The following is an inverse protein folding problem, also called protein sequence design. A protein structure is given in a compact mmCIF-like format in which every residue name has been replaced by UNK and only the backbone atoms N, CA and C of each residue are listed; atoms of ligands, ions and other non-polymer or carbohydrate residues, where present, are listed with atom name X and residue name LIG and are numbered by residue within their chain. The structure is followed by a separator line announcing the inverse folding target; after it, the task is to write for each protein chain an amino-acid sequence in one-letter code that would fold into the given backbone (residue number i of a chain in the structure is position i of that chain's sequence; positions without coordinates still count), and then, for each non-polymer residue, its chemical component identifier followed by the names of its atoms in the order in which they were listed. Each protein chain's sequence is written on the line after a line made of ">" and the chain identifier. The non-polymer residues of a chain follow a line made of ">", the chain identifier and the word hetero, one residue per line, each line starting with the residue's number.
data_IF_204773962066
#
_entry.id   IF_204773962066
#
_cell.length_a   1.000
_cell.length_b   1.000
_cell.length_c   1.000
_cell.angle_alpha   90.00
_cell.angle_beta   90.00
_cell.angle_gamma   90.00
#
_symmetry.space_group_name_H-M   'P 1'
#
loop_
_entity.id
_entity.type
_entity.pdbx_description
1 polymer ?
#
# COMPACT_ATOMS: atom_id res chain seq x y z
N UNK A 1 13.78 -32.92 -14.22
CA UNK A 1 13.46 -33.03 -13.04
C UNK A 1 13.13 -31.56 -12.65
N UNK A 2 14.52 -31.16 -12.46
CA UNK A 2 14.71 -29.60 -11.30
C UNK A 2 14.26 -28.73 -12.36
N UNK A 3 14.11 -28.55 -13.29
CA UNK A 3 13.51 -26.96 -14.22
C UNK A 3 12.01 -26.91 -13.80
N UNK A 4 11.24 -28.17 -13.31
CA UNK A 4 9.57 -27.90 -12.59
C UNK A 4 9.31 -27.34 -11.39
N UNK A 5 10.44 -28.11 -10.58
CA UNK A 5 10.14 -28.03 -8.63
C UNK A 5 11.07 -26.45 -8.52
N UNK A 6 12.24 -26.00 -9.43
CA UNK A 6 12.39 -24.16 -9.40
C UNK A 6 11.34 -23.28 -9.80
N UNK A 7 10.76 -23.46 -10.91
CA UNK A 7 9.43 -22.72 -11.53
C UNK A 7 8.39 -22.93 -10.40
N UNK A 8 8.24 -23.65 -9.52
CA UNK A 8 7.18 -23.46 -8.77
C UNK A 8 7.47 -23.54 -7.13
N UNK A 9 8.93 -23.09 -7.43
CA UNK A 9 9.63 -22.25 -6.03
C UNK A 9 9.67 -21.33 -6.02
N UNK A 10 9.77 -20.63 -7.42
CA UNK A 10 9.80 -19.05 -7.77
C UNK A 10 8.02 -18.52 -8.02
N UNK A 11 7.00 -19.50 -8.60
CA UNK A 11 5.75 -18.85 -8.33
C UNK A 11 5.34 -19.08 -6.79
N UNK A 12 5.61 -19.71 -5.92
CA UNK A 12 5.39 -19.56 -4.31
C UNK A 12 6.12 -18.36 -4.10
N UNK A 13 7.33 -17.99 -4.02
CA UNK A 13 7.87 -16.99 -3.73
C UNK A 13 7.44 -15.41 -4.07
N UNK A 14 7.23 -16.04 -5.58
CA UNK A 14 6.03 -14.64 -5.79
C UNK A 14 4.78 -13.72 -4.88
N UNK A 15 4.20 -15.02 -5.02
CA UNK A 15 2.85 -15.27 -3.85
C UNK A 15 2.95 -14.71 -2.27
N UNK A 16 3.99 -15.42 -2.15
CA UNK A 16 4.39 -14.66 -0.35
C UNK A 16 4.49 -13.80 -0.58
N UNK A 17 5.53 -13.13 -1.22
CA UNK A 17 5.79 -11.70 -1.61
C UNK A 17 4.42 -11.04 -2.07
N UNK A 18 4.11 -11.40 -2.78
CA UNK A 18 2.33 -9.86 -2.82
C UNK A 18 2.04 -9.62 -1.85
N UNK A 19 1.50 -11.18 -0.87
CA UNK A 19 1.05 -11.38 0.10
C UNK A 19 1.61 -10.35 1.56
N UNK A 20 2.65 -10.62 1.47
CA UNK A 20 3.11 -9.63 2.19
C UNK A 20 3.27 -8.27 2.07
N UNK A 21 2.98 -7.53 0.71
CA UNK A 21 3.04 -6.47 0.23
C UNK A 21 1.78 -6.03 0.54
N UNK A 22 0.48 -6.70 -0.11
CA UNK A 22 -0.62 -6.32 0.28
C UNK A 22 -1.38 -5.77 1.78
N UNK A 23 -0.14 -6.87 2.47
CA UNK A 23 -0.63 -6.93 4.07
C UNK A 23 -0.19 -5.43 4.45
N UNK A 24 1.04 -5.23 4.34
CA UNK A 24 2.09 -4.16 4.38
C UNK A 24 1.36 -2.88 4.22
N UNK A 25 0.94 -2.35 2.42
CA UNK A 25 0.30 -2.10 2.30
C UNK A 25 -1.13 -1.14 3.63
N UNK A 26 -1.96 -2.35 3.26
CA UNK A 26 -2.82 -2.39 4.80
C UNK A 26 -2.85 -1.69 5.95
N UNK A 27 -1.48 -2.43 6.58
CA UNK A 27 -1.69 -2.01 7.86
C UNK A 27 -0.88 -0.54 7.91
N UNK A 28 0.30 -0.08 7.17
CA UNK A 28 0.24 1.48 6.72
C UNK A 28 -0.94 2.43 6.51
N UNK A 29 -1.90 2.05 5.79
CA UNK A 29 -2.81 2.48 5.37
C UNK A 29 -3.61 2.83 6.63
N UNK A 30 -3.86 1.77 7.31
CA UNK A 30 -4.36 1.50 8.36
C UNK A 30 -3.62 2.66 9.44
N UNK A 31 -2.66 2.67 10.04
CA UNK A 31 -2.26 3.49 10.51
C UNK A 31 -2.03 4.74 10.21
N UNK A 32 -1.97 5.42 9.34
CA UNK A 32 -2.10 6.57 9.00
C UNK A 32 -3.55 6.97 9.21
N UNK A 33 -4.83 6.11 8.64
CA UNK A 33 -5.89 7.07 9.17
C UNK A 33 -6.53 6.62 10.75
N UNK A 34 -5.35 6.30 11.64
CA UNK A 34 -5.85 6.39 12.95
C UNK A 34 -4.48 7.95 13.38
N UNK A 35 -4.04 8.36 12.51
CA UNK A 35 -3.07 9.09 12.93
C UNK A 35 -3.39 10.26 13.90
N UNK A 36 -3.12 10.97 14.75
CA UNK A 36 -3.24 12.29 15.76
C UNK A 36 -2.99 13.46 14.85
N UNK A 37 -2.00 13.83 14.27
CA UNK A 37 -1.38 14.54 13.70
C UNK A 37 -1.20 14.37 12.11
N UNK A 38 -1.17 15.71 10.83
CA UNK A 38 -1.26 15.05 9.82
C UNK A 38 0.23 14.86 9.53
N UNK A 39 1.89 15.13 10.23
CA UNK A 39 2.53 14.31 9.47
C UNK A 39 2.91 12.82 10.09
N UNK A 40 1.94 12.16 11.19
CA UNK A 40 2.46 10.64 10.85
C UNK A 40 0.78 10.30 9.97
N UNK A 41 0.00 10.89 9.39
CA UNK A 41 -0.52 10.68 8.49
C UNK A 41 0.08 10.64 6.95
N UNK A 42 0.86 11.75 6.86
CA UNK A 42 1.94 11.53 5.54
C UNK A 42 2.99 10.47 5.79
N UNK A 43 3.39 10.42 6.47
CA UNK A 43 4.87 9.47 7.00
C UNK A 43 4.20 7.87 6.56
N UNK A 44 3.12 7.32 7.33
CA UNK A 44 2.09 6.18 6.83
C UNK A 44 1.78 6.19 5.51
N UNK A 45 0.97 7.64 4.84
CA UNK A 45 0.89 7.30 3.65
C UNK A 45 1.88 7.23 2.53
N UNK A 46 2.96 7.69 2.72
CA UNK A 46 4.11 7.62 2.23
C UNK A 46 4.69 6.17 2.30
N UNK A 47 4.54 5.52 2.90
CA UNK A 47 4.90 4.03 3.30
C UNK A 47 4.18 3.19 2.50
N UNK A 48 3.02 3.14 2.71
CA UNK A 48 1.58 2.74 2.24
C UNK A 48 2.34 2.96 0.25
N UNK A 49 2.10 3.81 -0.10
CA UNK A 49 2.43 4.14 -1.22
C UNK A 49 3.59 3.30 -1.69
N UNK A 50 4.65 3.53 -1.48
CA UNK A 50 5.84 2.78 -1.46
C UNK A 50 5.64 1.01 -1.80
N UNK A 51 5.10 1.05 -0.93
CA UNK A 51 4.91 -0.47 -0.87
C UNK A 51 3.93 -0.79 -2.02
N UNK A 52 3.24 0.02 -2.36
CA UNK A 52 2.08 -0.11 -4.10
C UNK A 52 2.59 0.21 -4.86
N UNK A 53 3.79 0.95 -5.10
CA UNK A 53 4.42 1.27 -6.44
C UNK A 53 5.52 0.22 -6.71
N UNK A 54 5.81 -1.14 -5.25
CA UNK A 54 6.84 -1.97 -5.52
C UNK A 54 6.32 -3.22 -5.85
N UNK A 55 4.86 -2.89 -5.60
CA UNK A 55 4.64 -4.67 -5.66
C UNK A 55 2.73 -4.92 -6.82
N UNK A 56 2.29 -3.70 -7.04
CA UNK A 56 0.65 -3.59 -7.46
C UNK A 56 1.05 -2.52 -8.74
N UNK A 57 1.68 -3.26 -9.84
CA UNK A 57 1.81 -2.25 -11.02
C UNK A 57 0.17 -2.38 -11.12
N UNK A 58 -0.18 -1.42 -11.11
CA UNK A 58 -1.24 -1.15 -12.18
C UNK A 58 -2.93 -0.32 -10.92
N UNK A 59 -2.72 0.08 -9.63
CA UNK A 59 -3.40 0.70 -9.13
C UNK A 59 -3.69 1.89 -8.80
N UNK A 60 -3.53 2.98 -10.28
CA UNK A 60 -3.75 4.09 -10.42
C UNK A 60 -4.24 5.14 -9.66
N UNK A 61 -5.52 4.30 -9.61
CA UNK A 61 -6.88 5.04 -8.63
C UNK A 61 -5.80 5.09 -6.78
N UNK A 62 -5.63 4.35 -5.99
CA UNK A 62 -4.91 4.10 -4.67
C UNK A 62 -3.82 4.88 -4.90
N UNK A 63 -2.87 4.92 -5.67
CA UNK A 63 -1.63 5.66 -6.21
C UNK A 63 -2.07 7.23 -6.13
N UNK A 64 -3.13 7.76 -6.68
CA UNK A 64 -3.60 9.22 -6.69
C UNK A 64 -4.49 9.02 -5.57
N UNK A 65 -4.97 8.47 -4.75
CA UNK A 65 -5.36 8.99 -3.46
C UNK A 65 -4.41 9.03 -2.38
N UNK A 66 -3.01 8.05 -2.34
CA UNK A 66 -2.37 8.16 -1.51
C UNK A 66 -1.44 9.60 -1.51
N UNK A 67 -0.94 9.85 -3.19
CA UNK A 67 -0.25 10.97 -3.48
C UNK A 67 -1.24 12.49 -2.70
N UNK A 68 -2.47 12.36 -3.28
CA UNK A 68 -2.64 13.39 -3.08
C UNK A 68 -3.13 13.44 -1.41
N UNK A 69 -3.01 12.15 -0.48
CA UNK A 69 -2.97 12.13 0.99
C UNK A 69 -1.69 13.19 1.62
N UNK A 70 -0.94 12.47 0.60
CA UNK A 70 0.41 13.81 0.71
C UNK A 70 0.53 14.94 0.93
N UNK A 71 -0.19 15.92 -0.03
CA UNK A 71 0.03 16.89 -0.58
C UNK A 71 -1.19 17.99 0.70
N UNK A 72 -2.44 17.08 0.71
CA UNK A 72 -3.41 18.01 1.70
C UNK A 72 -2.32 17.97 2.81
N UNK A 73 -2.66 19.72 3.81
CA UNK A 73 -2.52 20.01 4.96
C UNK A 73 -3.54 19.95 6.62
N UNK A 74 -4.53 19.36 5.76
CA UNK A 74 -5.99 18.72 6.91
C UNK A 74 -5.72 17.05 6.96
N UNK A 75 -5.13 16.90 8.34
CA UNK A 75 -5.81 15.74 8.68
C UNK A 75 -7.16 14.84 8.61
N UNK A 76 -8.57 15.47 8.91
CA UNK A 76 -9.59 14.87 8.13
C UNK A 76 -9.59 14.66 6.45
N UNK A 77 -8.97 15.71 6.03
CA UNK A 77 -9.05 15.48 4.32
C UNK A 77 -7.67 14.11 4.55
N UNK A 78 -7.13 13.79 4.63
CA UNK A 78 -5.69 13.04 4.97
C UNK A 78 -6.24 11.60 4.98
N UNK A 79 -7.19 11.42 6.13
CA UNK A 79 -8.00 10.02 6.69
C UNK A 79 -8.73 10.02 5.65
N UNK A 80 -9.73 11.13 4.93
CA UNK A 80 -10.57 10.87 4.01
C UNK A 80 -10.23 10.35 2.91
N UNK A 81 -9.47 10.78 1.73
CA UNK A 81 -8.70 10.15 1.18
C UNK A 81 -8.10 8.98 1.04
N UNK A 82 -7.73 8.55 1.70
CA UNK A 82 -7.52 7.22 2.51
C UNK A 82 -8.38 6.19 2.33
N UNK A 83 -9.09 6.52 3.48
CA UNK A 83 -11.00 5.78 2.96
C UNK A 83 -11.24 5.47 1.76
N UNK A 84 -11.07 6.16 0.95
CA UNK A 84 -11.90 5.80 -0.04
C UNK A 84 -11.03 4.76 -1.13
N UNK A 85 -9.67 4.30 -0.32
CA UNK A 85 -8.94 3.31 -1.25
C UNK A 85 -9.89 2.06 -0.84
N UNK A 86 -10.65 1.67 -1.57
CA UNK A 86 -11.27 0.13 -1.36
C UNK A 86 -10.76 -1.34 -2.17
N UNK A 87 -9.91 -0.86 -2.79
CA UNK A 87 -9.48 -2.24 -3.70
C UNK A 87 -7.56 -2.47 -3.01
N UNK A 88 -7.56 -2.54 -2.48
CA UNK A 88 -6.16 -3.04 -2.34
C UNK A 88 -5.45 -4.93 -2.08
N UNK A 89 -7.03 -5.24 -2.51
CA UNK A 89 -6.41 -6.83 -2.41
C UNK A 89 -6.30 -7.47 -3.67
#
# INVERSE_FOLDING_TARGET
>A
MISKILVTILFLLSNVLAMDFSKNISEEKTKAMNSKNINDCHYHAKRALNFLKNNIKGNTEAEKSFEKSLTTTNLQECIHLLKKINNLQ
#
